data_IF_245228484753
#
_entry.id   IF_245228484753
#
_cell.length_a   1.000
_cell.length_b   1.000
_cell.length_c   1.000
_cell.angle_alpha   90.00
_cell.angle_beta   90.00
_cell.angle_gamma   90.00
#
_symmetry.space_group_name_H-M   'P 1'
#
loop_
_entity.id
_entity.type
_entity.pdbx_description
1 polymer ?
#
# COMPACT_ATOMS: atom_id res chain seq x y z
N UNK A 1 -14.60 18.54 99.11
CA UNK A 1 -15.20 17.58 99.30
C UNK A 1 -15.35 16.68 97.81
N UNK A 2 -16.42 15.77 98.19
CA UNK A 2 -16.02 14.75 96.80
C UNK A 2 -16.27 14.67 95.47
N UNK A 3 -15.46 13.67 94.94
CA UNK A 3 -15.97 13.47 93.39
C UNK A 3 -16.54 14.29 92.43
N UNK A 4 -16.15 13.91 91.20
CA UNK A 4 -16.24 13.80 89.76
C UNK A 4 -17.35 13.93 88.73
N UNK A 5 -17.86 13.77 87.43
CA UNK A 5 -17.33 12.42 86.74
C UNK A 5 -15.93 13.73 85.23
N UNK A 6 -16.37 13.35 84.13
CA UNK A 6 -16.94 12.50 83.17
C UNK A 6 -15.40 12.45 81.74
N UNK A 7 -15.02 11.73 81.26
CA UNK A 7 -14.22 11.39 80.31
C UNK A 7 -14.92 11.17 78.90
N UNK A 8 -14.63 12.62 77.81
CA UNK A 8 -15.34 12.58 76.58
C UNK A 8 -15.05 11.82 75.32
N UNK A 9 -15.65 11.07 75.05
CA UNK A 9 -15.09 10.47 73.73
C UNK A 9 -15.25 10.86 72.06
N UNK A 10 -14.60 10.96 71.66
CA UNK A 10 -14.57 11.59 70.41
C UNK A 10 -13.92 10.69 69.45
N UNK A 11 -14.39 10.68 68.23
CA UNK A 11 -14.20 9.26 67.66
C UNK A 11 -12.78 9.54 66.27
N UNK A 12 -12.34 8.16 66.44
CA UNK A 12 -11.28 8.47 65.38
C UNK A 12 -12.32 7.87 64.39
N UNK A 13 -11.47 8.21 62.75
CA UNK A 13 -12.31 7.80 61.72
C UNK A 13 -11.47 6.83 61.17
N UNK A 14 -11.45 5.82 61.04
CA UNK A 14 -10.37 4.74 60.75
C UNK A 14 -10.69 4.61 58.87
N UNK A 15 -10.13 4.99 58.42
CA UNK A 15 -9.88 5.07 56.39
C UNK A 15 -9.85 3.52 56.13
N UNK A 16 -10.47 2.92 55.64
CA UNK A 16 -10.41 1.31 55.51
C UNK A 16 -10.24 1.59 53.96
N UNK A 17 -8.34 1.14 53.41
CA UNK A 17 -8.12 0.80 52.07
C UNK A 17 -8.49 -0.46 51.75
N UNK A 18 -9.40 -0.53 50.47
CA UNK A 18 -10.09 -1.59 49.74
C UNK A 18 -8.75 -1.92 48.72
N UNK A 19 -7.83 -3.07 49.00
CA UNK A 19 -7.25 -3.21 47.70
C UNK A 19 -8.37 -4.51 47.23
N UNK A 20 -8.50 -3.81 45.73
CA UNK A 20 -9.07 -4.11 44.71
C UNK A 20 -8.31 -5.28 44.05
N UNK A 21 -8.28 -6.64 44.14
CA UNK A 21 -7.54 -7.23 42.60
C UNK A 21 -8.24 -6.88 41.56
N UNK A 22 -7.09 -6.64 40.30
CA UNK A 22 -7.53 -6.44 39.55
C UNK A 22 -7.44 -7.89 38.79
N UNK A 23 -8.45 -8.46 37.40
CA UNK A 23 -8.31 -9.36 37.02
C UNK A 23 -7.31 -9.35 36.06
N UNK A 24 -6.29 -10.23 35.71
CA UNK A 24 -5.34 -10.06 34.78
C UNK A 24 -6.07 -10.65 33.20
N UNK A 25 -6.95 -9.46 32.37
CA UNK A 25 -7.49 -9.88 31.42
C UNK A 25 -6.25 -11.07 30.78
N UNK A 26 -6.73 -12.00 30.30
CA UNK A 26 -6.10 -12.61 29.53
C UNK A 26 -5.74 -12.54 28.17
N UNK A 27 -4.90 -12.03 27.10
CA UNK A 27 -5.05 -11.83 25.81
C UNK A 27 -5.24 -12.86 25.01
N UNK A 28 -6.18 -13.05 24.65
CA UNK A 28 -6.24 -14.13 23.00
C UNK A 28 -5.39 -13.66 22.45
N UNK A 29 -4.24 -14.80 21.45
CA UNK A 29 -3.28 -14.40 20.50
C UNK A 29 -4.42 -14.31 19.34
N UNK A 30 -4.74 -13.02 18.77
CA UNK A 30 -5.34 -12.91 17.48
C UNK A 30 -4.40 -13.71 16.36
N UNK A 31 -5.20 -14.89 15.41
CA UNK A 31 -4.30 -15.45 14.62
C UNK A 31 -5.09 -14.07 13.51
N UNK A 32 -4.50 -13.33 13.24
CA UNK A 32 -4.41 -12.88 11.68
C UNK A 32 -3.98 -13.30 10.84
N UNK A 33 -5.00 -13.94 10.13
CA UNK A 33 -5.08 -14.67 8.63
C UNK A 33 -4.64 -13.28 7.70
N UNK A 34 -3.56 -13.14 7.18
CA UNK A 34 -2.99 -11.99 6.39
C UNK A 34 -3.13 -12.89 4.96
N UNK A 35 -3.77 -13.25 4.25
CA UNK A 35 -3.48 -14.24 3.22
C UNK A 35 -2.42 -13.06 2.11
N UNK A 36 -1.68 -13.59 1.64
CA UNK A 36 -0.63 -12.21 1.31
C UNK A 36 -1.11 -12.31 0.19
N UNK A 37 -1.01 -10.68 -0.12
CA UNK A 37 -1.30 -9.48 -0.93
C UNK A 37 -0.18 -9.96 -2.23
N UNK A 38 -0.22 -10.81 -3.27
CA UNK A 38 0.84 -10.71 -4.43
C UNK A 38 0.75 -9.53 -5.34
N UNK A 39 1.03 -9.09 -6.08
CA UNK A 39 0.46 -8.88 -7.36
C UNK A 39 0.28 -9.96 -8.07
N UNK A 40 -0.41 -9.33 -9.33
CA UNK A 40 -0.71 -10.38 -10.95
C UNK A 40 0.68 -10.90 -11.03
N UNK A 41 0.79 -12.17 -11.77
CA UNK A 41 1.70 -12.93 -11.96
C UNK A 41 1.67 -13.00 -13.83
N UNK A 42 0.76 -12.19 -14.54
CA UNK A 42 0.67 -12.17 -15.81
C UNK A 42 1.63 -11.11 -16.39
N UNK A 43 1.88 -11.04 -17.44
CA UNK A 43 3.32 -10.24 -18.00
C UNK A 43 2.71 -8.75 -18.07
N UNK A 44 4.33 -8.43 -18.57
CA UNK A 44 3.98 -7.20 -19.31
C UNK A 44 3.69 -7.17 -20.95
N UNK A 45 2.62 -6.31 -21.32
CA UNK A 45 2.52 -6.34 -22.65
C UNK A 45 2.87 -5.20 -23.16
N UNK A 46 4.70 -4.86 -23.25
CA UNK A 46 5.55 -3.81 -24.17
C UNK A 46 4.65 -3.79 -25.36
N UNK A 47 4.29 -4.50 -26.25
CA UNK A 47 3.40 -4.45 -28.08
C UNK A 47 2.52 -3.45 -27.45
N UNK A 48 1.53 -3.81 -26.60
CA UNK A 48 0.17 -2.70 -26.89
C UNK A 48 0.29 -1.33 -26.35
N UNK A 49 2.03 -0.76 -26.35
CA UNK A 49 2.27 0.84 -26.42
C UNK A 49 2.11 1.26 -27.64
N UNK A 50 1.98 0.38 -28.59
CA UNK A 50 2.66 0.76 -29.59
C UNK A 50 1.54 0.39 -30.80
N UNK A 51 0.91 -0.98 -30.19
CA UNK A 51 -0.09 -1.67 -31.24
C UNK A 51 -1.58 -1.56 -29.79
N UNK A 52 -1.64 -1.10 -29.38
CA UNK A 52 -3.29 -1.24 -28.74
C UNK A 52 -4.47 -1.61 -29.27
N UNK A 53 -5.09 -2.53 -28.90
CA UNK A 53 -6.26 -3.19 -28.76
C UNK A 53 -7.07 -2.32 -28.07
N UNK A 54 -8.59 -2.59 -28.37
CA UNK A 54 -9.83 -1.67 -28.08
C UNK A 54 -10.26 -2.25 -26.74
N UNK A 55 -9.68 -2.60 -26.08
CA UNK A 55 -9.62 -2.98 -24.20
C UNK A 55 -8.88 -2.45 -23.22
N UNK A 56 -7.54 -1.99 -23.56
CA UNK A 56 -6.73 -1.57 -23.24
C UNK A 56 -6.31 0.12 -23.22
N UNK A 57 -6.08 0.72 -22.22
CA UNK A 57 -5.99 2.06 -22.19
C UNK A 57 -4.13 2.46 -21.82
N UNK A 58 -3.70 3.10 -22.98
CA UNK A 58 -2.35 4.08 -23.07
C UNK A 58 -2.10 4.96 -22.89
N UNK A 59 -0.83 5.91 -23.03
CA UNK A 59 -0.85 7.06 -23.11
C UNK A 59 -1.08 7.54 -24.15
N UNK A 60 -1.14 6.37 -25.45
CA UNK A 60 -2.04 7.08 -26.92
C UNK A 60 -3.33 6.80 -27.31
N UNK A 61 -3.80 5.95 -26.07
CA UNK A 61 -5.45 5.70 -26.32
C UNK A 61 -6.57 6.61 -25.90
N UNK A 62 -6.34 7.61 -24.77
CA UNK A 62 -7.18 8.41 -23.90
C UNK A 62 -7.59 9.19 -25.02
N UNK A 63 -9.20 9.13 -24.79
CA UNK A 63 -10.02 9.91 -25.18
C UNK A 63 -10.20 11.28 -25.47
N UNK A 64 -10.12 12.13 -25.56
CA UNK A 64 -10.27 13.45 -25.42
C UNK A 64 -11.59 14.04 -25.08
N UNK A 65 -13.06 13.05 -25.33
CA UNK A 65 -14.17 13.57 -25.36
C UNK A 65 -15.06 12.89 -23.89
N UNK A 66 -14.15 12.10 -23.29
CA UNK A 66 -14.85 11.99 -21.95
C UNK A 66 -13.14 11.46 -20.80
N UNK A 67 -14.06 11.24 -19.93
CA UNK A 67 -13.05 11.09 -18.54
C UNK A 67 -12.86 9.38 -18.45
N UNK A 68 -12.04 9.29 -18.99
CA UNK A 68 -11.31 8.18 -19.44
C UNK A 68 -10.32 7.10 -18.12
N UNK A 69 -10.89 6.42 -16.91
CA UNK A 69 -10.75 6.00 -15.91
C UNK A 69 -9.60 4.58 -16.17
N UNK A 70 -8.67 4.67 -15.82
CA UNK A 70 -7.89 5.06 -14.80
C UNK A 70 -6.96 6.30 -15.80
N UNK A 71 -6.77 6.45 -16.64
CA UNK A 71 -5.59 7.09 -17.79
C UNK A 71 -5.41 8.23 -17.50
N UNK A 72 -6.56 9.68 -17.72
CA UNK A 72 -6.17 10.73 -17.96
C UNK A 72 -5.43 11.07 -16.36
N UNK A 73 -5.09 10.58 -15.04
CA UNK A 73 -4.55 10.96 -13.70
C UNK A 73 -3.08 10.69 -14.43
N UNK A 74 -2.70 9.45 -15.24
CA UNK A 74 -1.71 9.02 -14.93
C UNK A 74 -0.95 9.68 -16.47
N UNK A 75 -2.17 10.21 -17.42
CA UNK A 75 -1.43 10.96 -18.55
C UNK A 75 -0.69 12.06 -18.00
N UNK A 76 -1.37 12.76 -16.61
CA UNK A 76 -0.65 14.19 -16.36
C UNK A 76 0.27 13.55 -15.20
N UNK A 77 0.22 12.60 -15.11
CA UNK A 77 1.38 11.76 -13.74
C UNK A 77 3.09 11.76 -14.83
N UNK A 78 2.58 11.60 -16.35
CA UNK A 78 3.83 11.34 -17.30
C UNK A 78 4.31 12.58 -17.33
N UNK A 79 3.44 13.78 -17.86
CA UNK A 79 3.77 14.77 -17.90
C UNK A 79 4.41 15.58 -17.31
N UNK A 80 4.40 15.67 -16.00
CA UNK A 80 4.81 16.70 -14.60
C UNK A 80 5.98 15.36 -14.52
N UNK A 81 6.40 14.55 -14.55
CA UNK A 81 7.38 13.73 -14.26
C UNK A 81 8.46 12.73 -14.68
N UNK A 82 9.95 13.17 -15.07
CA UNK A 82 10.68 12.64 -15.84
C UNK A 82 11.42 10.85 -15.40
N UNK A 83 10.34 10.62 -14.38
CA UNK A 83 10.81 9.25 -13.82
C UNK A 83 9.57 8.18 -14.54
N UNK A 84 8.11 8.57 -14.96
CA UNK A 84 7.40 8.12 -15.69
C UNK A 84 7.97 7.78 -17.02
N UNK A 85 7.85 7.17 -17.70
CA UNK A 85 7.97 7.31 -19.36
C UNK A 85 6.38 7.17 -20.49
N UNK A 86 5.72 5.76 -19.28
CA UNK A 86 4.54 5.16 -20.12
C UNK A 86 3.91 4.26 -19.09
N UNK A 87 3.14 3.91 -20.21
CA UNK A 87 1.79 3.27 -19.13
C UNK A 87 0.57 2.21 -19.89
N UNK A 88 0.07 1.07 -18.72
CA UNK A 88 -0.85 0.46 -19.79
C UNK A 88 -1.92 -0.09 -18.94
N UNK A 89 -3.31 0.18 -19.07
CA UNK A 89 -3.82 0.09 -17.94
C UNK A 89 -5.38 -1.06 -18.16
N UNK A 90 -5.24 -2.13 -17.62
CA UNK A 90 -5.96 -3.34 -18.00
C UNK A 90 -7.07 -3.04 -17.50
N UNK A 91 -8.54 -3.24 -17.99
CA UNK A 91 -9.99 -2.75 -17.22
C UNK A 91 -10.29 -4.10 -16.40
N UNK A 92 -10.97 -3.59 -15.04
CA UNK A 92 -11.63 -4.67 -14.18
C UNK A 92 -12.46 -5.96 -14.95
N UNK A 93 -12.40 -6.78 -14.53
CA UNK A 93 -13.56 -7.97 -14.98
C UNK A 93 -14.36 -8.34 -13.90
N UNK A 94 -15.10 -9.08 -14.26
CA UNK A 94 -16.29 -10.01 -13.23
C UNK A 94 -14.76 -10.83 -12.50
N UNK A 95 -13.67 -11.34 -12.75
CA UNK A 95 -12.90 -12.29 -11.76
C UNK A 95 -11.51 -11.42 -10.93
N UNK A 96 -11.55 -10.13 -11.19
CA UNK A 96 -10.12 -9.48 -11.15
C UNK A 96 -10.32 -8.24 -10.93
N UNK A 97 -10.14 -7.55 -10.07
CA UNK A 97 -9.62 -5.69 -9.91
C UNK A 97 -9.11 -5.43 -11.07
N UNK A 98 -8.91 -4.11 -11.47
CA UNK A 98 -8.46 -3.71 -12.97
C UNK A 98 -6.57 -3.84 -12.26
N UNK A 99 -6.03 -3.66 -13.29
CA UNK A 99 -4.19 -3.46 -12.71
C UNK A 99 -4.27 -2.47 -13.93
N UNK A 100 -2.94 -1.52 -13.42
CA UNK A 100 -2.26 -0.56 -14.37
C UNK A 100 -0.89 -0.94 -14.16
N UNK A 101 -0.12 -0.98 -15.52
CA UNK A 101 1.63 -1.16 -15.15
C UNK A 101 1.80 0.15 -15.69
N UNK A 102 2.91 0.46 -14.65
CA UNK A 102 3.80 1.67 -14.98
C UNK A 102 4.81 1.67 -15.60
N UNK A 103 5.83 1.69 -16.75
CA UNK A 103 6.77 1.81 -17.15
C UNK A 103 8.12 3.12 -16.42
N UNK A 104 8.75 2.82 -15.82
CA UNK A 104 9.40 4.22 -15.45
C UNK A 104 11.11 4.33 -16.37
N UNK A 105 11.75 5.05 -16.01
CA UNK A 105 12.57 5.21 -17.16
C UNK A 105 13.60 4.71 -15.91
N UNK A 106 14.41 3.97 -16.19
CA UNK A 106 15.28 2.93 -15.21
C UNK A 106 16.73 3.71 -14.90
N UNK A 107 17.48 4.40 -15.84
CA UNK A 107 17.99 5.69 -15.11
C UNK A 107 18.05 6.52 -14.28
N UNK A 108 16.56 6.96 -13.82
CA UNK A 108 15.81 7.92 -12.78
C UNK A 108 15.50 7.12 -11.84
N UNK A 109 14.92 5.78 -12.05
CA UNK A 109 14.53 4.95 -11.10
C UNK A 109 15.75 4.49 -10.29
N UNK A 110 16.83 4.16 -10.56
CA UNK A 110 17.79 3.61 -10.28
C UNK A 110 19.19 4.46 -9.47
N UNK A 111 18.93 5.44 -9.37
CA UNK A 111 19.42 6.93 -8.52
C UNK A 111 18.60 6.76 -7.21
N UNK A 112 16.88 6.72 -7.62
CA UNK A 112 15.92 6.83 -6.49
C UNK A 112 16.70 6.53 -5.05
N UNK A 113 16.08 6.55 -4.15
CA UNK A 113 16.44 5.88 -2.41
C UNK A 113 15.36 5.30 -2.57
N UNK A 114 15.10 4.56 -1.23
CA UNK A 114 13.44 3.68 -1.10
C UNK A 114 12.73 4.12 -0.43
N UNK A 115 12.62 5.74 0.32
CA UNK A 115 11.91 6.56 0.11
C UNK A 115 11.03 7.02 -0.88
N UNK A 116 11.86 7.44 -1.81
CA UNK A 116 11.48 8.19 -3.31
C UNK A 116 10.88 7.08 -3.83
N UNK A 117 11.35 5.96 -4.20
CA UNK A 117 10.68 4.40 -4.69
C UNK A 117 9.06 4.41 -4.36
N UNK A 118 9.32 4.80 -2.47
CA UNK A 118 7.98 4.24 -2.22
C UNK A 118 6.95 5.45 -2.38
N UNK A 119 7.12 6.45 -2.21
CA UNK A 119 6.86 7.52 -2.27
C UNK A 119 5.81 7.97 -3.80
N UNK A 120 6.83 7.80 -4.85
CA UNK A 120 6.11 7.45 -5.86
C UNK A 120 5.30 6.00 -6.37
N UNK A 121 5.25 4.76 -5.34
CA UNK A 121 4.62 3.83 -5.86
C UNK A 121 3.04 3.78 -5.04
N UNK A 122 3.40 4.84 -3.79
CA UNK A 122 2.27 5.04 -3.21
C UNK A 122 1.19 6.05 -3.43
N UNK A 123 2.12 6.99 -3.65
CA UNK A 123 1.15 8.67 -4.88
C UNK A 123 0.16 7.72 -6.03
N UNK A 124 0.61 7.51 -6.86
CA UNK A 124 0.23 6.46 -7.88
C UNK A 124 -0.85 5.45 -7.83
N UNK A 125 -0.42 4.69 -6.38
CA UNK A 125 -1.47 3.38 -5.85
C UNK A 125 -2.53 3.94 -5.50
N UNK A 126 -2.37 4.94 -4.54
CA UNK A 126 -3.51 5.64 -4.21
C UNK A 126 -4.66 6.30 -5.08
N UNK A 127 -4.08 6.78 -6.24
CA UNK A 127 -4.85 7.16 -7.19
C UNK A 127 -5.74 5.98 -7.59
N UNK A 128 -5.14 5.07 -8.50
CA UNK A 128 -5.64 3.66 -8.76
C UNK A 128 -6.49 3.27 -8.32
N UNK A 129 -6.37 2.98 -6.62
CA UNK A 129 -7.46 2.05 -5.40
C UNK A 129 -8.52 2.84 -5.90
N UNK A 130 -8.35 4.50 -5.83
CA UNK A 130 -10.16 4.88 -6.01
C UNK A 130 -10.95 4.34 -7.23
N UNK A 131 -10.19 3.80 -8.16
CA UNK A 131 -10.41 3.10 -9.02
C UNK A 131 -10.95 1.66 -9.40
N UNK A 132 -10.93 1.11 -8.50
CA UNK A 132 -10.44 -0.13 -8.00
C UNK A 132 -9.34 -1.02 -8.87
N UNK A 133 -7.96 -0.71 -8.77
CA UNK A 133 -6.64 -1.05 -9.76
C UNK A 133 -5.57 -1.13 -8.90
N UNK A 134 -5.02 -2.52 -8.91
CA UNK A 134 -3.83 -2.38 -8.56
C UNK A 134 -2.86 -2.02 -9.45
N UNK A 135 -1.88 -1.80 -9.03
CA UNK A 135 -0.57 -0.83 -9.60
C UNK A 135 0.94 -1.70 -9.72
N UNK A 136 1.56 -1.50 -10.60
CA UNK A 136 2.79 -2.59 -10.93
C UNK A 136 3.81 -1.52 -11.71
N UNK A 137 4.80 -1.71 -11.07
CA UNK A 137 5.87 -0.60 -11.93
C UNK A 137 6.94 -1.63 -12.67
N UNK A 138 7.48 -1.57 -13.70
CA UNK A 138 8.28 -1.98 -14.28
C UNK A 138 9.57 -1.00 -15.21
N UNK A 139 10.25 -1.78 -15.87
CA UNK A 139 11.27 -0.63 -16.86
C UNK A 139 11.02 -1.74 -18.04
N UNK A 140 11.82 -1.08 -18.87
CA UNK A 140 11.90 -1.80 -20.52
C UNK A 140 12.13 -3.18 -20.51
N UNK A 141 12.89 -3.93 -19.85
CA UNK A 141 13.18 -5.28 -19.41
C UNK A 141 12.31 -6.01 -18.84
N UNK A 142 11.03 -5.72 -18.77
CA UNK A 142 9.71 -6.41 -17.82
C UNK A 142 10.21 -6.97 -16.61
N UNK A 143 11.36 -6.52 -15.62
CA UNK A 143 11.20 -6.84 -14.51
C UNK A 143 10.46 -6.06 -13.76
N UNK A 144 9.88 -6.90 -12.76
CA UNK A 144 9.08 -6.08 -11.79
C UNK A 144 9.66 -5.14 -10.40
N UNK A 145 9.66 -3.81 -10.30
CA UNK A 145 10.12 -3.17 -9.62
C UNK A 145 9.68 -3.09 -8.39
N UNK A 146 8.35 -2.89 -8.56
CA UNK A 146 7.82 -2.33 -7.13
C UNK A 146 6.34 -2.89 -7.35
N UNK A 147 5.24 -2.93 -6.46
CA UNK A 147 3.73 -3.00 -6.44
C UNK A 147 2.98 -2.42 -5.47
N UNK A 148 1.51 -1.98 -5.56
CA UNK A 148 1.22 -1.58 -4.91
C UNK A 148 -0.91 -2.56 -4.96
N UNK A 149 -1.00 -3.63 -4.25
CA UNK A 149 -1.88 -4.59 -4.15
C UNK A 149 -2.77 -4.23 -3.40
N UNK A 150 -4.09 -4.21 -3.27
CA UNK A 150 -4.88 -4.13 -2.65
C UNK A 150 -6.11 -5.46 -2.67
N UNK A 151 -6.44 -5.46 -1.01
CA UNK A 151 -7.93 -6.53 -1.23
C UNK A 151 -8.97 -5.45 -1.32
N UNK A 152 -9.35 -5.35 -2.09
CA UNK A 152 -11.05 -4.50 -1.92
C UNK A 152 -11.96 -5.29 -1.91
N UNK A 153 -11.75 -6.88 -1.20
CA UNK A 153 -13.36 -6.94 -0.62
C UNK A 153 -13.56 -6.94 0.74
N UNK A 154 -12.85 -5.82 1.50
CA UNK A 154 -13.09 -5.61 2.82
C UNK A 154 -12.69 -3.95 3.25
N UNK A 155 -13.67 -3.74 4.10
CA UNK A 155 -14.08 -2.07 4.42
C UNK A 155 -12.92 -2.19 5.75
N UNK A 156 -12.26 -1.23 6.32
CA UNK A 156 -11.53 -0.34 4.82
C UNK A 156 -10.88 -1.21 3.80
N UNK A 157 -10.31 -1.02 2.41
CA UNK A 157 -9.56 -1.14 1.55
C UNK A 157 -7.98 -1.65 2.26
N UNK A 158 -7.43 -2.69 2.73
CA UNK A 158 -6.23 -2.79 2.86
C UNK A 158 -5.22 -3.08 1.62
N UNK A 159 -4.36 -2.10 1.55
CA UNK A 159 -3.22 -2.14 0.47
C UNK A 159 -1.85 -2.75 0.66
N UNK A 160 -1.14 -3.25 0.09
CA UNK A 160 0.01 -3.72 0.92
C UNK A 160 1.04 -2.71 -0.81
N UNK A 161 2.31 -2.43 -0.47
CA UNK A 161 3.61 -1.74 -1.26
C UNK A 161 4.27 -3.10 -1.15
N UNK A 162 4.78 -3.63 -2.20
CA UNK A 162 6.39 -4.37 -2.37
C UNK A 162 7.36 -3.68 -3.03
N UNK A 163 8.45 -3.09 -2.76
CA UNK A 163 9.46 -2.39 -3.75
C UNK A 163 10.61 -3.69 -3.91
N UNK A 164 10.70 -4.40 -4.82
CA UNK A 164 12.29 -5.06 -5.10
C UNK A 164 13.77 -4.41 -4.83
N UNK A 165 14.22 -4.52 -3.89
CA UNK A 165 15.39 -4.12 -3.49
C UNK A 165 16.59 -4.63 -3.96
N UNK A 166 16.27 -5.22 -5.12
CA UNK A 166 16.93 -5.39 -6.16
C UNK A 166 17.77 -4.67 -7.74
N UNK A 167 18.03 -3.93 -7.14
CA UNK A 167 19.03 -2.85 -7.80
C UNK A 167 20.19 -3.84 -8.36
N UNK A 168 19.84 -4.67 -9.31
CA UNK A 168 20.71 -6.11 -9.60
C UNK A 168 22.11 -5.60 -9.93
N UNK A 169 23.11 -5.39 -9.15
CA UNK A 169 24.45 -5.57 -9.70
C UNK A 169 24.86 -6.80 -9.84
N UNK A 170 24.79 -7.25 -11.03
CA UNK A 170 25.48 -8.57 -11.38
C UNK A 170 26.97 -8.50 -11.30
N UNK A 171 27.25 -8.93 -9.87
CA UNK A 171 28.19 -9.25 -9.72
C UNK A 171 28.05 -10.96 -9.63
N UNK A 172 28.65 -11.23 -11.31
CA UNK A 172 29.01 -12.84 -11.70
C UNK A 172 30.25 -12.78 -10.60
N UNK A 173 30.18 -14.08 -9.53
CA UNK A 173 30.87 -14.26 -8.76
C UNK A 173 31.39 -15.95 -9.98
N UNK A 174 32.28 -15.66 -10.90
CA UNK A 174 32.29 -17.18 -11.62
C UNK A 174 33.07 -17.57 -10.69
N UNK A 175 32.59 -18.80 -10.01
CA UNK A 175 33.18 -20.09 -9.49
C UNK A 175 33.94 -20.87 -10.64
N UNK A 176 34.99 -21.07 -10.98
CA UNK A 176 35.60 -22.21 -11.71
C UNK A 176 35.46 -23.03 -10.96
#
# INVERSE_FOLDING_TARGET
MLRQKLLGCRKILLLVLRLSAIPLSLVLPSLAETSPLLPSDAPLELDLLTKPNDTVITANTISPQGLTTPSLWLAKANSENKLLDNWIAYPASAKAPGRVDVIVNQQVWSILDYLERYSFVNRLGNVARKDVYNLRVFNYQQELLASYTCNFQISPISCRIQISSLNRLVLQQSSE
#
